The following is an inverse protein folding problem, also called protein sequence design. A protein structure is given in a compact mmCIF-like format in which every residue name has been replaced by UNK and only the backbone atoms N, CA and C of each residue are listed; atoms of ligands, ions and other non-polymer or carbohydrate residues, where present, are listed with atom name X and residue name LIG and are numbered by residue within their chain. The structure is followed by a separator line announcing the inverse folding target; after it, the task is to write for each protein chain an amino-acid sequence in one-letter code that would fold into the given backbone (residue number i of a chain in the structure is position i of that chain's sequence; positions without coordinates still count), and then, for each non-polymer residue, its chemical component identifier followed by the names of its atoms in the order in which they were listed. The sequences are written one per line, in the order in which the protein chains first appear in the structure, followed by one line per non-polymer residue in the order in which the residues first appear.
data_IF_683534141471
#
_entry.id   IF_683534141471
#
_cell.length_a   1.000
_cell.length_b   1.000
_cell.length_c   1.000
_cell.angle_alpha   90.00
_cell.angle_beta   90.00
_cell.angle_gamma   90.00
#
_symmetry.space_group_name_H-M   'P 1'
#
loop_
_entity.id
_entity.type
_entity.pdbx_description
1 polymer ?
#
# COMPACT_ATOMS: atom_id res chain seq x y z
N UNK A 1 32.45 48.23 24.36
CA UNK A 1 31.46 47.41 23.78
C UNK A 1 31.41 46.71 24.56
N UNK A 2 30.35 46.81 24.35
CA UNK A 2 29.71 45.72 26.18
C UNK A 2 28.72 44.23 25.33
N UNK A 3 29.60 43.68 26.35
CA UNK A 3 29.31 41.71 25.83
C UNK A 3 27.82 41.75 26.44
N UNK A 4 27.09 41.95 26.03
CA UNK A 4 25.89 41.44 26.56
C UNK A 4 25.92 39.63 27.02
N UNK A 5 26.04 39.42 28.22
CA UNK A 5 25.97 38.52 28.69
C UNK A 5 24.43 37.60 28.73
N UNK A 6 24.15 37.05 27.35
CA UNK A 6 22.74 36.26 27.55
C UNK A 6 23.26 35.13 28.11
N UNK A 7 22.67 34.70 29.50
CA UNK A 7 22.33 33.62 29.72
C UNK A 7 21.77 32.64 29.25
N UNK A 8 22.80 31.32 28.33
CA UNK A 8 21.64 30.70 27.39
C UNK A 8 20.96 29.82 28.60
N UNK A 9 19.71 29.17 28.28
CA UNK A 9 18.77 29.24 29.15
C UNK A 9 19.53 27.55 28.92
N UNK A 10 19.41 26.70 30.27
CA UNK A 10 19.38 25.40 30.61
C UNK A 10 18.70 24.59 29.76
N UNK A 11 18.65 24.58 28.50
CA UNK A 11 18.26 23.72 27.56
C UNK A 11 18.76 21.99 27.97
N UNK A 12 18.09 21.01 28.17
CA UNK A 12 18.45 19.60 28.49
C UNK A 12 18.38 19.17 26.90
N UNK A 13 19.59 18.38 26.41
CA UNK A 13 19.73 17.59 25.38
C UNK A 13 18.75 16.41 25.30
N UNK A 14 18.45 16.59 24.03
CA UNK A 14 17.24 15.56 23.71
C UNK A 14 18.28 14.51 23.54
N UNK A 15 17.95 13.17 23.82
CA UNK A 15 18.63 11.66 24.02
C UNK A 15 18.17 11.07 22.86
N UNK A 16 18.59 11.17 21.80
CA UNK A 16 17.77 10.48 20.55
C UNK A 16 17.98 8.35 20.20
N UNK A 17 16.76 7.96 20.82
CA UNK A 17 16.89 6.72 20.62
C UNK A 17 16.60 6.32 19.28
N UNK A 18 15.77 6.38 18.77
CA UNK A 18 15.00 6.60 16.90
C UNK A 18 15.01 7.57 15.85
N UNK A 19 15.26 6.87 15.10
CA UNK A 19 14.92 7.94 14.03
C UNK A 19 14.12 8.75 13.71
N UNK A 20 14.41 10.10 13.88
CA UNK A 20 13.40 11.42 14.01
C UNK A 20 13.43 12.54 12.64
N UNK A 21 12.23 13.19 13.01
CA UNK A 21 12.79 14.09 11.28
C UNK A 21 12.45 15.19 12.23
N UNK A 22 13.49 16.25 11.80
CA UNK A 22 13.42 17.56 12.36
C UNK A 22 13.50 19.12 11.41
N UNK A 23 11.90 19.29 11.80
CA UNK A 23 11.59 20.77 10.66
C UNK A 23 12.71 21.78 10.79
N UNK A 24 12.94 22.34 9.00
CA UNK A 24 13.70 23.31 9.13
C UNK A 24 13.20 24.47 9.69
N UNK A 25 13.96 25.16 10.20
CA UNK A 25 14.75 26.24 11.14
C UNK A 25 14.27 25.87 12.59
N UNK A 26 14.95 25.07 12.90
CA UNK A 26 14.78 24.00 14.09
C UNK A 26 16.18 23.95 15.19
N UNK A 27 16.47 24.59 16.00
CA UNK A 27 17.56 24.41 16.76
C UNK A 27 16.99 23.34 18.07
N UNK A 28 18.18 22.64 18.01
CA UNK A 28 17.79 21.26 19.61
C UNK A 28 19.12 20.86 19.43
N UNK A 29 19.38 20.51 21.37
CA UNK A 29 20.72 20.09 21.47
C UNK A 29 20.29 18.82 22.21
N UNK A 30 21.17 17.93 20.82
CA UNK A 30 20.94 16.02 20.67
C UNK A 30 22.27 15.54 21.85
N UNK A 31 22.17 14.39 22.37
CA UNK A 31 22.81 13.57 22.65
C UNK A 31 22.86 11.99 22.07
N UNK A 32 23.55 11.45 21.80
CA UNK A 32 23.56 9.96 21.24
C UNK A 32 24.61 9.29 21.76
N UNK A 33 24.72 8.13 22.13
CA UNK A 33 26.13 7.23 22.65
C UNK A 33 26.75 6.53 21.34
N UNK A 34 26.58 6.84 19.89
CA UNK A 34 26.98 6.41 19.19
C UNK A 34 27.14 7.53 17.67
N UNK A 35 27.17 7.31 16.29
CA UNK A 35 27.51 8.15 15.51
C UNK A 35 25.83 8.25 14.90
N UNK A 36 26.21 9.70 14.77
CA UNK A 36 24.33 9.94 14.32
C UNK A 36 24.35 10.29 12.90
N UNK A 37 23.49 9.25 12.22
CA UNK A 37 23.16 9.75 10.87
C UNK A 37 22.54 10.80 10.30
N UNK A 38 22.27 12.53 9.55
CA UNK A 38 21.46 13.12 9.46
C UNK A 38 21.53 13.01 7.53
N UNK A 39 20.44 13.48 7.64
CA UNK A 39 20.21 13.15 6.30
C UNK A 39 19.40 14.81 5.26
N UNK A 40 19.31 14.72 4.77
CA UNK A 40 18.51 16.55 4.14
C UNK A 40 17.96 15.99 3.36
N UNK A 41 16.29 15.77 3.47
CA UNK A 41 15.48 15.65 2.71
C UNK A 41 15.71 15.97 0.82
N UNK A 42 15.61 14.97 0.37
CA UNK A 42 15.84 15.30 -1.05
C UNK A 42 17.16 15.21 -1.36
N UNK A 43 18.64 14.82 -0.42
CA UNK A 43 19.64 15.65 -0.87
C UNK A 43 20.39 13.27 -0.14
N UNK A 44 21.06 13.15 -1.57
CA UNK A 44 21.83 11.78 -1.39
C UNK A 44 22.85 11.31 -0.19
N UNK A 45 23.43 12.58 -0.02
CA UNK A 45 24.59 12.62 1.05
C UNK A 45 23.97 12.58 2.61
N UNK A 46 25.49 12.05 3.08
CA UNK A 46 24.82 11.49 4.45
C UNK A 46 25.63 12.02 5.35
N UNK A 47 25.17 12.89 6.36
CA UNK A 47 26.65 13.21 7.52
C UNK A 47 26.35 12.50 8.41
N UNK A 48 27.54 11.78 8.86
CA UNK A 48 27.96 10.85 10.04
C UNK A 48 28.27 12.43 11.08
N UNK A 49 27.91 12.10 12.42
CA UNK A 49 28.24 12.81 13.44
C UNK A 49 28.43 12.07 14.55
N UNK A 50 30.01 12.12 15.06
CA UNK A 50 29.83 11.48 16.28
C UNK A 50 30.04 12.52 17.52
N UNK A 51 29.90 12.65 18.68
CA UNK A 51 30.25 13.72 19.80
C UNK A 51 30.30 12.71 20.77
N UNK A 52 31.08 12.85 22.06
CA UNK A 52 30.94 12.04 23.64
C UNK A 52 29.95 13.07 24.39
N UNK A 53 29.72 14.62 23.74
CA UNK A 53 29.26 15.14 24.56
C UNK A 53 27.52 16.10 23.45
N UNK A 54 26.84 16.81 24.15
CA UNK A 54 25.75 17.13 23.63
C UNK A 54 25.80 17.98 22.46
N UNK A 55 25.36 17.91 21.63
CA UNK A 55 25.33 19.11 19.68
C UNK A 55 23.88 19.68 19.55
N UNK A 56 24.44 20.61 19.41
CA UNK A 56 23.27 21.83 18.81
C UNK A 56 23.22 21.44 17.65
N UNK A 57 22.03 21.00 17.07
CA UNK A 57 22.06 20.71 15.42
C UNK A 57 20.87 21.73 15.03
N UNK A 58 21.18 22.65 14.25
CA UNK A 58 20.69 24.00 13.91
C UNK A 58 20.31 23.81 12.02
N UNK A 59 18.69 23.77 11.71
CA UNK A 59 18.67 23.12 10.07
C UNK A 59 17.89 24.11 9.73
N UNK A 60 18.58 24.48 8.48
CA UNK A 60 17.85 25.73 7.85
C UNK A 60 16.74 24.81 6.58
N UNK A 61 17.15 23.26 6.37
CA UNK A 61 15.80 22.63 5.87
C UNK A 61 15.93 21.02 6.80
N UNK A 62 14.36 20.71 6.33
CA UNK A 62 14.05 19.44 7.01
C UNK A 62 15.02 18.23 6.77
N UNK A 63 15.19 17.71 7.89
CA UNK A 63 16.41 16.69 8.17
C UNK A 63 15.93 15.68 8.98
N UNK A 64 16.02 14.36 8.10
CA UNK A 64 16.26 12.95 9.52
C UNK A 64 17.68 12.85 10.42
N UNK A 65 17.25 12.30 11.26
CA UNK A 65 17.98 11.98 12.10
C UNK A 65 18.20 10.21 12.31
N UNK A 66 18.99 9.71 12.67
CA UNK A 66 18.94 8.01 12.58
C UNK A 66 20.29 7.85 13.12
N UNK A 67 19.66 7.82 14.60
CA UNK A 67 20.43 7.03 15.72
C UNK A 67 21.09 5.56 15.21
N UNK A 68 22.37 5.56 15.79
CA UNK A 68 22.65 3.67 15.76
C UNK A 68 22.08 2.96 16.98
N UNK A 69 21.38 1.81 16.37
CA UNK A 69 20.97 0.58 17.19
C UNK A 69 21.55 0.33 18.22
N UNK A 70 21.21 0.57 19.79
CA UNK A 70 21.81 0.38 20.75
C UNK A 70 21.69 -0.44 21.41
N UNK A 71 22.45 -1.70 22.48
CA UNK A 71 22.06 -2.49 22.59
C UNK A 71 20.68 -2.32 23.66
N UNK A 72 20.89 -1.55 24.72
CA UNK A 72 19.76 -0.82 25.07
C UNK A 72 18.39 -0.75 24.55
N UNK A 73 18.66 -0.39 23.27
CA UNK A 73 17.26 -0.74 22.54
C UNK A 73 16.95 -1.89 22.21
N UNK A 74 17.66 -2.93 21.56
CA UNK A 74 17.75 -4.42 21.66
C UNK A 74 17.22 -5.24 22.53
N UNK A 75 17.80 -4.88 24.16
CA UNK A 75 17.20 -5.69 25.16
C UNK A 75 15.98 -4.89 25.86
N UNK A 76 15.63 -3.59 25.28
CA UNK A 76 14.46 -3.09 25.85
C UNK A 76 13.03 -3.61 24.90
N UNK A 77 13.50 -3.79 23.87
CA UNK A 77 12.46 -4.35 22.77
C UNK A 77 12.07 -6.02 23.02
N UNK A 78 13.11 -6.61 23.47
CA UNK A 78 12.97 -7.68 23.43
C UNK A 78 11.83 -8.71 24.64
N UNK A 79 12.01 -7.28 25.89
CA UNK A 79 10.89 -7.07 26.88
C UNK A 79 9.62 -6.99 26.91
N UNK A 80 9.73 -6.74 25.40
CA UNK A 80 7.99 -5.88 25.05
C UNK A 80 7.11 -7.40 25.17
N UNK A 81 6.08 -7.30 25.35
CA UNK A 81 5.64 -8.36 24.70
C UNK A 81 5.07 -7.99 23.42
N UNK A 82 4.82 -9.43 22.33
CA UNK A 82 4.60 -9.38 21.12
C UNK A 82 3.12 -8.41 20.58
N UNK A 83 2.12 -8.14 21.35
CA UNK A 83 1.24 -7.50 20.66
C UNK A 83 1.79 -5.98 20.82
N UNK A 84 2.25 -5.30 22.07
CA UNK A 84 3.20 -4.19 21.92
C UNK A 84 3.92 -3.60 21.19
N UNK A 85 4.92 -4.86 20.79
CA UNK A 85 5.80 -4.73 19.35
C UNK A 85 5.33 -4.47 17.94
N UNK A 86 3.94 -5.24 17.78
CA UNK A 86 3.18 -5.29 16.61
C UNK A 86 2.34 -3.69 16.25
N UNK A 87 1.69 -3.61 18.02
CA UNK A 87 1.31 -2.00 18.10
C UNK A 87 1.97 -0.86 17.39
N UNK A 88 3.19 -1.31 17.92
CA UNK A 88 4.29 0.22 17.51
C UNK A 88 4.37 -0.35 16.09
N UNK A 89 4.61 -1.18 15.83
CA UNK A 89 5.37 -1.22 14.06
C UNK A 89 3.85 -1.06 13.41
N UNK A 90 2.62 -1.69 13.46
CA UNK A 90 1.52 -1.67 12.92
C UNK A 90 1.21 0.01 12.50
N UNK A 91 1.61 0.90 13.67
CA UNK A 91 1.99 2.33 13.70
C UNK A 91 2.63 3.37 12.92
N UNK A 92 3.97 2.90 12.70
CA UNK A 92 4.82 3.42 11.89
C UNK A 92 4.73 2.80 10.05
N UNK A 93 4.25 1.36 10.43
CA UNK A 93 4.66 0.91 8.90
C UNK A 93 3.44 1.09 8.06
N UNK A 94 1.80 1.29 8.56
CA UNK A 94 1.16 1.46 7.83
C UNK A 94 0.98 2.42 7.31
N UNK A 95 0.42 2.55 5.56
CA UNK A 95 0.56 3.94 5.33
C UNK A 95 -1.37 4.11 4.88
N UNK A 96 -1.43 5.21 5.71
CA UNK A 96 -3.21 5.80 5.25
C UNK A 96 -3.73 5.99 3.83
N UNK A 97 -3.38 5.15 2.99
CA UNK A 97 -3.52 5.35 1.53
C UNK A 97 -3.40 3.72 0.75
N UNK A 98 -3.15 3.83 -0.78
CA UNK A 98 -3.16 2.79 -1.62
C UNK A 98 -2.29 2.79 -2.21
N UNK A 99 -0.87 2.04 -1.75
CA UNK A 99 0.29 1.67 -2.00
C UNK A 99 -0.02 1.22 -3.59
N UNK A 100 0.81 2.65 -4.56
CA UNK A 100 1.02 2.27 -5.95
C UNK A 100 0.08 3.21 -6.72
N UNK A 101 -0.20 2.94 -7.60
CA UNK A 101 -0.57 4.05 -8.76
C UNK A 101 -0.03 5.58 -8.98
N UNK A 102 -0.34 6.61 -8.74
CA UNK A 102 0.43 7.95 -8.49
C UNK A 102 0.77 8.00 -7.42
N UNK A 103 1.61 6.98 -6.53
CA UNK A 103 2.53 7.05 -5.46
C UNK A 103 3.31 5.71 -5.77
N UNK A 104 4.50 6.90 -5.91
CA UNK A 104 5.51 5.79 -6.43
C UNK A 104 6.14 5.05 -5.27
N UNK A 105 6.04 3.64 -5.84
CA UNK A 105 6.09 1.92 -4.40
C UNK A 105 7.03 2.55 -3.22
N UNK A 106 8.20 2.55 -4.44
CA UNK A 106 9.69 2.55 -3.78
C UNK A 106 10.01 4.05 -2.71
N UNK A 107 9.40 4.71 -3.11
CA UNK A 107 9.49 5.91 -2.02
C UNK A 107 8.68 5.88 -0.97
N UNK A 108 7.41 5.23 -0.71
CA UNK A 108 6.64 4.51 -0.09
C UNK A 108 6.97 3.61 0.80
N UNK A 109 8.02 2.82 0.32
CA UNK A 109 8.51 1.65 1.10
C UNK A 109 10.17 2.33 1.82
N UNK A 110 10.48 3.25 0.97
CA UNK A 110 11.74 3.84 1.71
C UNK A 110 11.68 4.68 2.89
N UNK A 111 10.51 5.33 3.00
CA UNK A 111 9.93 5.62 4.22
C UNK A 111 9.46 4.68 5.20
N UNK A 112 8.68 3.65 4.77
CA UNK A 112 8.02 3.54 5.86
C UNK A 112 8.17 1.97 6.23
N UNK A 113 8.95 1.17 5.44
CA UNK A 113 9.27 -0.35 5.69
C UNK A 113 10.91 -0.18 5.93
N UNK A 114 11.64 0.33 4.75
CA UNK A 114 13.35 0.48 4.83
C UNK A 114 13.79 0.87 6.17
N UNK A 115 13.42 1.98 6.86
CA UNK A 115 14.57 2.10 8.16
C UNK A 115 14.03 0.56 9.12
N UNK A 116 12.83 0.08 9.06
CA UNK A 116 13.04 -1.10 9.92
C UNK A 116 13.53 -2.03 9.22
N UNK A 117 13.89 -2.26 7.97
CA UNK A 117 14.38 -3.43 7.86
C UNK A 117 16.00 -3.65 7.87
N UNK A 118 16.40 -2.33 8.02
CA UNK A 118 17.56 -2.36 8.44
C UNK A 118 18.05 -2.12 10.27
N UNK A 119 17.17 -2.64 10.86
CA UNK A 119 16.79 -2.87 12.48
C UNK A 119 16.93 -4.39 12.91
N UNK A 120 16.54 -5.06 13.83
CA UNK A 120 17.08 -6.28 14.20
C UNK A 120 16.38 -7.50 13.09
N UNK A 121 17.21 -8.21 12.80
CA UNK A 121 15.87 -9.41 12.18
C UNK A 121 14.44 -9.68 12.87
N UNK A 122 14.35 -9.24 13.99
CA UNK A 122 12.98 -9.92 14.44
C UNK A 122 11.88 -8.69 14.01
N UNK A 123 12.44 -7.44 14.26
CA UNK A 123 12.18 -5.74 13.55
C UNK A 123 11.79 -5.99 12.14
N UNK A 124 12.57 -6.49 11.10
CA UNK A 124 12.75 -6.76 10.24
C UNK A 124 11.85 -7.58 9.76
N UNK A 125 11.42 -8.52 10.14
CA UNK A 125 10.69 -9.65 9.53
C UNK A 125 9.01 -8.92 10.16
N UNK A 126 8.90 -8.86 11.61
CA UNK A 126 7.42 -8.18 11.84
C UNK A 126 7.34 -6.60 10.71
N UNK A 127 8.15 -6.15 10.48
CA UNK A 127 7.52 -4.82 9.87
C UNK A 127 7.37 -5.24 8.26
N UNK A 128 7.83 -6.64 8.00
CA UNK A 128 7.81 -6.87 6.24
C UNK A 128 6.87 -7.25 6.42
N UNK A 129 5.83 -8.07 7.48
CA UNK A 129 5.00 -8.53 7.42
C UNK A 129 3.76 -8.02 7.51
N UNK A 130 3.83 -7.12 8.82
CA UNK A 130 2.84 -6.10 8.58
C UNK A 130 2.61 -5.24 7.15
N UNK A 131 3.59 -4.65 6.59
CA UNK A 131 3.40 -3.92 5.20
C UNK A 131 2.73 -4.54 4.58
N UNK A 132 3.06 -5.85 4.09
CA UNK A 132 2.59 -6.93 2.99
C UNK A 132 1.02 -7.25 3.36
N UNK A 133 1.05 -7.23 4.79
CA UNK A 133 -0.26 -8.25 4.83
C UNK A 133 -1.20 -7.08 4.97
N UNK A 134 -1.10 -5.75 5.79
CA UNK A 134 -2.20 -4.82 6.41
C UNK A 134 -2.47 -4.16 5.15
N UNK A 135 -1.48 -3.54 4.40
CA UNK A 135 -1.35 -2.02 3.72
C UNK A 135 -2.53 -3.06 2.34
N UNK A 136 -3.27 -1.75 1.70
CA UNK A 136 -3.65 -1.68 0.18
C UNK A 136 -2.86 -1.96 -1.08
N UNK A 137 -2.63 -2.58 -1.17
CA UNK A 137 -1.87 -2.57 -2.98
C UNK A 137 -2.81 -2.14 -4.14
N UNK A 138 -2.33 -1.12 -5.03
CA UNK A 138 -2.58 -0.94 -6.29
C UNK A 138 -2.07 -2.10 -7.24
N UNK A 139 -2.49 -2.73 -8.24
CA UNK A 139 -1.92 -3.64 -9.03
C UNK A 139 -3.02 -2.52 -10.10
N UNK A 140 -2.04 -2.35 -11.19
CA UNK A 140 -2.45 -1.51 -12.40
C UNK A 140 -2.02 -2.55 -13.15
N UNK A 141 -3.30 -2.57 -14.57
CA UNK A 141 -2.37 -2.75 -16.20
C UNK A 141 -1.93 -2.00 -16.96
N UNK A 142 -0.76 -2.66 -17.55
CA UNK A 142 0.55 -1.85 -18.12
C UNK A 142 0.56 -2.63 -19.58
N UNK A 143 0.67 -1.99 -20.74
CA UNK A 143 0.71 -2.03 -22.13
C UNK A 143 2.37 -2.19 -21.92
N UNK A 144 2.57 -3.49 -22.66
CA UNK A 144 3.89 -3.75 -23.36
C UNK A 144 4.57 -3.23 -23.85
N UNK A 145 3.72 -1.84 -25.01
CA UNK A 145 4.09 -1.22 -25.40
C UNK A 145 4.40 0.56 -25.05
N UNK A 146 5.16 0.82 -25.12
CA UNK A 146 4.91 3.05 -24.78
C UNK A 146 4.24 3.43 -25.86
N UNK A 147 3.03 3.70 -24.86
CA UNK A 147 2.19 4.87 -26.24
C UNK A 147 2.34 4.52 -27.94
N UNK A 148 1.52 3.82 -28.21
CA UNK A 148 0.95 3.84 -29.52
C UNK A 148 0.22 5.14 -29.65
N UNK A 149 1.39 6.35 -30.95
CA UNK A 149 0.61 6.97 -30.86
C UNK A 149 -0.86 7.68 -31.44
N UNK A 150 -1.59 6.19 -31.91
CA UNK A 150 -3.00 6.05 -32.38
C UNK A 150 -3.34 5.69 -31.55
N UNK A 151 -3.56 5.45 -30.21
CA UNK A 151 -4.38 4.55 -28.90
C UNK A 151 -4.47 3.26 -28.96
N UNK A 152 -4.39 2.62 -30.37
CA UNK A 152 -4.29 1.12 -30.76
C UNK A 152 -3.76 0.04 -29.34
N UNK A 153 -3.72 0.24 -28.24
CA UNK A 153 -3.46 -1.16 -27.27
C UNK A 153 -3.72 -2.21 -27.79
N UNK A 154 -2.92 -2.94 -28.99
CA UNK A 154 -3.15 -4.43 -29.60
C UNK A 154 -1.99 -5.01 -28.53
N UNK A 155 -1.54 -4.47 -27.76
CA UNK A 155 -0.18 -5.54 -27.18
C UNK A 155 -0.50 -6.18 -25.59
N UNK A 156 0.28 -6.98 -25.62
CA UNK A 156 0.05 -8.18 -24.40
C UNK A 156 0.05 -7.32 -23.42
N UNK A 157 -1.02 -7.23 -22.48
CA UNK A 157 -1.75 -6.30 -21.32
C UNK A 157 -0.82 -7.22 -20.29
N UNK A 158 -0.09 -6.50 -19.19
CA UNK A 158 0.60 -7.30 -17.98
C UNK A 158 -0.27 -6.84 -16.84
N UNK A 159 -0.17 -7.51 -15.64
CA UNK A 159 0.37 -6.40 -14.54
C UNK A 159 1.25 -6.33 -13.85
N UNK A 160 1.23 -5.03 -13.41
CA UNK A 160 2.34 -4.43 -12.70
C UNK A 160 1.98 -4.46 -11.39
N UNK A 161 2.66 -5.06 -10.03
CA UNK A 161 2.47 -5.32 -8.71
C UNK A 161 3.69 -6.12 -8.72
N UNK A 162 3.99 -5.83 -6.92
CA UNK A 162 5.47 -6.07 -6.10
C UNK A 162 5.76 -7.84 -6.58
N UNK A 163 7.39 -7.42 -6.64
CA UNK A 163 7.88 -8.80 -7.04
C UNK A 163 7.02 -10.04 -6.41
N UNK A 164 7.34 -11.26 -7.48
CA UNK A 164 6.76 -12.68 -6.97
C UNK A 164 7.04 -12.90 -5.47
N UNK A 165 8.10 -13.16 -5.16
CA UNK A 165 8.53 -13.60 -3.63
C UNK A 165 7.71 -13.09 -2.61
N UNK A 166 6.69 -11.71 -2.58
CA UNK A 166 5.93 -11.03 -2.20
C UNK A 166 4.64 -11.26 -2.42
N UNK A 167 4.18 -11.97 -3.42
CA UNK A 167 2.95 -11.69 -4.04
C UNK A 167 1.63 -12.67 -3.69
N UNK A 168 2.65 -13.73 -2.37
CA UNK A 168 1.74 -14.57 -1.23
C UNK A 168 1.58 -13.75 0.10
N UNK A 169 1.90 -12.71 0.01
CA UNK A 169 2.13 -11.82 1.92
C UNK A 169 1.33 -10.64 1.58
N UNK A 170 1.12 -10.50 -0.02
CA UNK A 170 -0.49 -9.85 -0.08
C UNK A 170 -1.89 -10.17 0.63
N UNK A 171 -2.65 -9.46 1.12
CA UNK A 171 -4.06 -9.64 1.73
C UNK A 171 -5.04 -8.65 1.10
N UNK A 172 -4.47 -7.45 0.65
CA UNK A 172 -5.47 -6.80 0.60
C UNK A 172 -4.93 -6.29 -0.89
N UNK A 173 -5.69 -5.90 -2.22
CA UNK A 173 -5.42 -5.48 -3.71
C UNK A 173 -6.36 -4.91 -4.20
N UNK A 174 -6.11 -3.73 -4.72
CA UNK A 174 -7.19 -2.77 -5.50
C UNK A 174 -6.39 -2.71 -6.95
N UNK A 175 -7.36 -3.09 -7.58
CA UNK A 175 -7.17 -3.34 -9.19
C UNK A 175 -8.03 -2.58 -9.88
N UNK A 176 -7.78 -1.11 -10.21
CA UNK A 176 -8.14 -0.34 -11.68
C UNK A 176 -8.37 -0.28 -13.05
N UNK A 177 -9.52 -0.70 -13.20
CA UNK A 177 -9.70 -1.05 -14.50
C UNK A 177 -10.75 -0.18 -15.27
N UNK A 178 -10.37 -0.36 -16.83
CA UNK A 178 -11.38 0.67 -17.63
C UNK A 178 -12.89 -0.36 -18.32
N UNK A 179 -12.42 -1.21 -18.12
CA UNK A 179 -13.25 -2.79 -18.19
C UNK A 179 -13.55 -2.56 -19.38
N UNK A 180 -12.29 -3.51 -20.32
CA UNK A 180 -12.03 -3.72 -21.30
C UNK A 180 -12.00 -5.13 -21.46
N UNK A 181 -12.32 -5.90 -22.40
CA UNK A 181 -12.37 -7.60 -22.32
C UNK A 181 -10.53 -7.48 -22.34
N UNK A 182 -9.64 -7.42 -22.30
CA UNK A 182 -8.38 -7.54 -21.87
C UNK A 182 -8.24 -7.37 -20.13
N UNK A 183 -9.14 -6.54 -19.69
CA UNK A 183 -9.12 -6.69 -18.30
C UNK A 183 -9.98 -7.18 -17.46
N UNK A 184 -11.07 -7.78 -18.27
CA UNK A 184 -12.01 -9.12 -17.82
C UNK A 184 -11.04 -10.25 -18.05
N UNK A 185 -10.13 -9.98 -19.14
CA UNK A 185 -9.01 -11.75 -18.73
C UNK A 185 -8.27 -11.52 -17.74
N UNK A 186 -7.58 -10.07 -17.62
CA UNK A 186 -6.71 -10.05 -16.40
C UNK A 186 -7.07 -10.64 -14.59
N UNK A 187 -8.67 -10.24 -15.06
CA UNK A 187 -9.55 -10.51 -13.91
C UNK A 187 -10.06 -11.83 -13.38
N UNK A 188 -10.27 -12.34 -14.42
CA UNK A 188 -10.59 -14.24 -14.37
C UNK A 188 -9.10 -14.46 -13.66
N UNK A 189 -7.60 -14.19 -14.55
CA UNK A 189 -6.78 -14.77 -14.24
C UNK A 189 -6.60 -14.37 -12.41
N UNK A 190 -6.44 -13.20 -12.11
CA UNK A 190 -6.36 -12.99 -11.10
C UNK A 190 -7.40 -13.55 -9.82
N UNK A 191 -8.35 -13.71 -9.95
CA UNK A 191 -9.42 -14.89 -9.49
C UNK A 191 -8.71 -15.95 -9.33
N UNK A 192 -8.26 -17.19 -10.50
CA UNK A 192 -7.99 -17.95 -10.43
C UNK A 192 -6.37 -17.75 -9.29
N UNK A 193 -6.22 -17.04 -9.24
CA UNK A 193 -4.77 -16.79 -8.75
C UNK A 193 -3.67 -17.22 -9.35
N UNK A 194 -3.46 -16.46 -10.67
CA UNK A 194 -2.54 -16.78 -11.37
C UNK A 194 -1.32 -16.39 -11.50
N UNK A 195 -1.69 -14.93 -10.48
CA UNK A 195 -0.42 -14.29 -9.79
C UNK A 195 0.09 -14.55 -8.38
N UNK A 196 -0.51 -15.85 -8.09
CA UNK A 196 0.37 -15.95 -6.96
C UNK A 196 -0.31 -15.24 -5.42
N UNK A 197 -1.11 -14.66 -5.97
CA UNK A 197 -1.84 -14.01 -4.27
C UNK A 197 -2.51 -15.10 -3.71
N UNK A 198 -1.85 -16.19 -2.93
CA UNK A 198 -2.57 -17.51 -2.43
C UNK A 198 -3.16 -16.95 -1.42
N UNK A 199 -3.13 -16.18 -0.90
CA UNK A 199 -3.47 -15.91 0.61
C UNK A 199 -4.67 -14.46 0.43
N UNK A 200 -5.15 -14.03 -0.88
CA UNK A 200 -5.89 -13.02 -0.65
C UNK A 200 -6.85 -12.82 0.06
N UNK A 201 -7.42 -11.79 0.62
CA UNK A 201 -8.65 -11.67 1.34
C UNK A 201 -9.46 -10.99 1.06
N UNK A 202 -9.17 -9.56 0.74
CA UNK A 202 -9.87 -8.49 0.30
C UNK A 202 -9.50 -8.21 -1.55
N UNK A 203 -10.36 -8.22 -2.01
CA UNK A 203 -10.03 -7.09 -3.64
C UNK A 203 -11.06 -6.36 -3.64
N UNK A 204 -10.32 -5.18 -4.44
CA UNK A 204 -11.32 -4.14 -4.75
C UNK A 204 -11.21 -3.75 -5.61
N UNK A 205 -12.36 -3.63 -7.00
CA UNK A 205 -12.22 -3.77 -8.46
C UNK A 205 -12.56 -2.14 -8.55
N UNK A 206 -11.66 -0.98 -9.28
CA UNK A 206 -12.38 0.45 -9.25
C UNK A 206 -12.20 0.49 -11.18
N UNK A 207 -13.71 0.87 -11.30
CA UNK A 207 -13.62 1.17 -12.46
C UNK A 207 -14.61 2.26 -12.94
N UNK A 208 -14.14 3.08 -13.79
CA UNK A 208 -15.02 4.04 -14.76
C UNK A 208 -16.18 3.57 -15.44
N UNK A 209 -17.69 3.49 -15.26
CA UNK A 209 -18.71 3.52 -15.55
C UNK A 209 -18.99 4.23 -17.05
N UNK A 210 -18.81 5.46 -16.63
CA UNK A 210 -18.71 6.14 -18.03
C UNK A 210 -17.57 5.91 -19.06
N UNK A 211 -16.46 5.85 -18.50
CA UNK A 211 -15.03 4.94 -19.90
C UNK A 211 -16.28 3.91 -20.35
N UNK A 212 -17.03 3.14 -19.94
CA UNK A 212 -17.44 1.39 -20.21
C UNK A 212 -18.66 2.51 -21.28
N UNK A 213 -19.49 3.31 -20.99
CA UNK A 213 -20.73 3.24 -21.85
C UNK A 213 -19.98 4.09 -23.31
N UNK A 214 -18.95 4.50 -23.04
CA UNK A 214 -18.70 4.93 -23.73
C UNK A 214 -17.62 4.66 -24.97
N UNK A 215 -17.10 3.31 -24.55
CA UNK A 215 -16.04 2.77 -25.25
C UNK A 215 -16.97 1.09 -25.58
N UNK A 216 -18.34 1.58 -25.63
CA UNK A 216 -19.62 0.14 -25.79
C UNK A 216 -20.24 1.48 -27.38
N UNK A 217 -19.95 1.76 -28.21
CA UNK A 217 -20.72 2.63 -29.25
C UNK A 217 -21.88 1.75 -29.52
N UNK A 218 -22.03 0.29 -29.08
CA UNK A 218 -23.49 -0.24 -29.17
C UNK A 218 -24.48 0.14 -28.43
N UNK A 219 -24.03 0.46 -27.51
CA UNK A 219 -25.08 0.87 -25.77
C UNK A 219 -25.47 2.36 -25.92
N UNK A 220 -25.14 2.97 -27.04
CA UNK A 220 -25.75 4.19 -27.54
C UNK A 220 -26.81 4.32 -28.20
N UNK A 221 -27.30 3.25 -29.01
CA UNK A 221 -28.44 2.91 -29.48
C UNK A 221 -29.36 2.38 -28.44
N UNK A 222 -30.38 2.63 -29.07
CA UNK A 222 -32.04 2.39 -28.05
C UNK A 222 -31.94 0.59 -27.49
N UNK A 223 -31.46 -0.16 -28.52
CA UNK A 223 -31.05 -2.02 -28.19
C UNK A 223 -31.13 -1.86 -26.62
N UNK A 224 -31.92 -2.69 -26.44
CA UNK A 224 -31.47 -3.76 -25.21
C UNK A 224 -30.78 -4.70 -25.62
N UNK A 225 -29.62 -4.52 -26.58
CA UNK A 225 -28.17 -5.50 -26.50
C UNK A 225 -28.25 -6.03 -25.29
N UNK A 226 -28.06 -7.64 -25.63
CA UNK A 226 -27.45 -8.30 -24.34
C UNK A 226 -26.22 -7.99 -24.08
N UNK A 227 -26.10 -7.24 -22.55
CA UNK A 227 -25.05 -7.23 -22.37
C UNK A 227 -24.01 -8.39 -22.20
N UNK A 228 -24.54 -9.39 -21.84
CA UNK A 228 -23.60 -10.75 -21.99
C UNK A 228 -23.38 -11.19 -23.01
N UNK A 229 -23.54 -10.50 -24.00
CA UNK A 229 -23.24 -10.87 -25.41
C UNK A 229 -22.02 -10.02 -26.05
N UNK A 230 -21.83 -8.94 -25.20
CA UNK A 230 -20.67 -8.13 -25.59
C UNK A 230 -19.61 -8.01 -24.60
N UNK A 231 -19.98 -7.94 -22.83
CA UNK A 231 -19.36 -8.40 -21.93
C UNK A 231 -19.42 -9.84 -21.72
N UNK A 232 -18.31 -10.71 -22.03
CA UNK A 232 -18.35 -12.15 -21.94
C UNK A 232 -17.53 -12.11 -20.73
N UNK A 233 -17.86 -12.07 -19.48
CA UNK A 233 -17.56 -11.57 -17.87
C UNK A 233 -18.67 -12.92 -16.89
N UNK A 234 -17.80 -13.87 -16.75
CA UNK A 234 -18.18 -14.52 -15.42
C UNK A 234 -16.33 -14.35 -14.46
N UNK A 235 -16.47 -13.59 -13.44
CA UNK A 235 -15.24 -13.71 -12.89
C UNK A 235 -15.77 -14.06 -11.26
N UNK A 236 -14.94 -15.29 -10.71
CA UNK A 236 -15.81 -15.61 -9.15
C UNK A 236 -14.36 -15.40 -8.47
N UNK A 237 -13.99 -14.48 -7.85
CA UNK A 237 -13.58 -14.34 -6.49
C UNK A 237 -13.41 -15.51 -5.18
N UNK A 238 -12.26 -16.27 -4.94
CA UNK A 238 -12.29 -16.85 -3.51
C UNK A 238 -11.96 -15.89 -2.14
N UNK A 239 -11.67 -14.53 -2.67
CA UNK A 239 -11.47 -14.04 -1.41
C UNK A 239 -12.32 -13.12 -1.41
N UNK A 240 -13.01 -12.10 -0.38
CA UNK A 240 -13.73 -11.03 -0.62
C UNK A 240 -13.35 -9.54 -1.42
N UNK A 241 -14.77 -9.01 -1.36
CA UNK A 241 -14.19 -7.73 -2.01
C UNK A 241 -15.39 -6.93 -2.56
N UNK A 242 -15.15 -5.98 -3.10
CA UNK A 242 -16.08 -4.81 -3.49
C UNK A 242 -15.85 -4.21 -5.08
N UNK A 243 -17.20 -3.64 -5.73
CA UNK A 243 -16.83 -3.15 -6.76
C UNK A 243 -17.82 -1.70 -6.67
N UNK A 244 -16.10 -0.85 -6.79
CA UNK A 244 -16.65 0.59 -6.84
C UNK A 244 -16.31 1.62 -7.57
N UNK A 245 -17.55 2.17 -8.35
CA UNK A 245 -17.67 2.98 -10.06
C UNK A 245 -16.97 4.29 -9.02
N UNK A 246 -15.94 4.86 -9.90
CA UNK A 246 -15.41 5.90 -9.92
C UNK A 246 -16.06 6.88 -11.05
N UNK A 247 -16.96 7.45 -10.46
CA UNK A 247 -17.84 8.64 -10.92
C UNK A 247 -16.76 9.72 -10.68
N UNK A 248 -16.16 9.97 -11.91
CA UNK A 248 -15.77 11.46 -12.34
C UNK A 248 -15.96 12.61 -12.02
N UNK A 249 -15.66 13.27 -11.12
CA UNK A 249 -16.47 14.72 -10.86
C UNK A 249 -16.28 15.46 -11.83
N UNK A 250 -15.44 15.38 -13.09
CA UNK A 250 -15.17 16.39 -14.05
C UNK A 250 -16.36 16.50 -14.87
N UNK A 251 -17.39 15.42 -14.77
CA UNK A 251 -18.24 15.06 -16.10
C UNK A 251 -19.36 16.26 -15.45
N UNK A 252 -19.66 16.76 -16.52
CA UNK A 252 -20.99 18.01 -16.39
C UNK A 252 -22.50 16.98 -16.25
N UNK A 253 -23.54 17.75 -15.97
CA UNK A 253 -24.72 17.36 -15.96
C UNK A 253 -24.80 16.04 -17.06
N UNK A 254 -25.05 15.03 -16.43
CA UNK A 254 -25.29 13.89 -17.14
C UNK A 254 -26.90 13.47 -17.39
N UNK A 255 -27.15 12.78 -18.85
CA UNK A 255 -28.60 12.77 -19.42
C UNK A 255 -29.11 11.99 -18.59
N UNK A 256 -30.69 11.52 -17.98
CA UNK A 256 -31.04 10.45 -17.71
C UNK A 256 -31.38 9.51 -18.23
N UNK A 257 -30.73 8.97 -19.77
CA UNK A 257 -30.62 8.13 -20.69
C UNK A 257 -28.98 7.30 -19.82
N UNK A 258 -28.11 8.27 -19.76
CA UNK A 258 -26.81 7.67 -19.41
C UNK A 258 -26.74 7.05 -18.07
N UNK A 259 -27.54 7.99 -16.80
CA UNK A 259 -27.91 7.39 -15.30
C UNK A 259 -27.98 5.94 -15.41
N UNK A 260 -29.27 6.09 -16.22
CA UNK A 260 -29.99 4.75 -16.78
C UNK A 260 -29.76 3.18 -17.14
N UNK A 261 -28.37 4.14 -18.22
CA UNK A 261 -27.62 2.91 -18.49
C UNK A 261 -26.10 2.50 -17.97
N UNK A 262 -25.75 3.56 -16.95
CA UNK A 262 -25.07 3.49 -16.18
C UNK A 262 -25.69 2.20 -14.78
N UNK A 263 -26.49 2.56 -14.08
CA UNK A 263 -27.21 1.64 -13.43
C UNK A 263 -27.27 0.57 -13.83
N UNK A 264 -27.81 0.08 -15.20
CA UNK A 264 -28.17 -1.72 -15.62
C UNK A 264 -26.95 -1.80 -15.84
N UNK A 265 -25.70 -1.15 -16.33
CA UNK A 265 -24.17 -1.93 -16.20
C UNK A 265 -23.68 -2.22 -15.36
N UNK A 266 -24.03 -1.52 -13.92
CA UNK A 266 -23.46 -1.69 -12.58
C UNK A 266 -24.16 -2.90 -12.26
N UNK A 267 -25.49 -2.85 -12.42
CA UNK A 267 -26.16 -4.31 -11.94
C UNK A 267 -25.60 -5.41 -12.55
N UNK A 268 -25.45 -5.41 -14.36
CA UNK A 268 -24.69 -6.58 -14.89
C UNK A 268 -23.49 -6.49 -14.15
N UNK A 269 -22.22 -6.03 -13.75
CA UNK A 269 -21.15 -6.12 -13.29
C UNK A 269 -20.98 -6.74 -11.76
N UNK A 270 -22.09 -6.45 -10.84
CA UNK A 270 -22.34 -6.97 -10.18
C UNK A 270 -22.80 -8.68 -9.93
N UNK A 271 -23.54 -8.83 -11.11
CA UNK A 271 -23.93 -10.11 -10.90
C UNK A 271 -23.13 -11.01 -11.87
N UNK A 272 -22.21 -10.35 -12.34
CA UNK A 272 -21.01 -11.37 -13.25
C UNK A 272 -20.13 -11.64 -12.21
N UNK A 273 -19.42 -10.25 -11.51
CA UNK A 273 -18.26 -10.52 -10.97
C UNK A 273 -18.90 -10.84 -8.95
N UNK A 274 -18.20 -12.29 -9.45
CA UNK A 274 -18.85 -12.61 -7.65
C UNK A 274 -17.72 -12.88 -6.64
N UNK A 275 -17.74 -12.46 -5.50
CA UNK A 275 -16.90 -12.62 -4.54
C UNK A 275 -16.94 -13.44 -3.34
N UNK A 276 -16.33 -14.20 -2.86
CA UNK A 276 -16.38 -15.24 -2.31
C UNK A 276 -16.67 -15.12 -0.79
N UNK A 277 -18.14 -15.46 -0.34
CA UNK A 277 -18.42 -15.34 0.97
C UNK A 277 -17.96 -16.14 1.94
N UNK A 278 -16.85 -15.49 2.93
CA UNK A 278 -16.09 -16.30 3.60
C UNK A 278 -17.03 -17.20 4.26
N UNK A 279 -17.23 -18.29 4.03
CA UNK A 279 -17.83 -19.76 4.75
C UNK A 279 -17.06 -19.38 6.09
N UNK A 280 -17.58 -18.52 6.96
CA UNK A 280 -17.82 -18.54 8.37
C UNK A 280 -18.40 -19.59 8.88
N UNK A 281 -18.64 -21.07 8.52
CA UNK A 281 -19.25 -22.43 9.23
C UNK A 281 -18.94 -23.54 8.31
N UNK A 282 -17.84 -24.29 9.14
CA UNK A 282 -17.86 -25.85 8.91
C UNK A 282 -16.39 -25.90 8.97
N UNK A 283 -16.08 -26.97 10.07
CA UNK A 283 -15.43 -28.33 10.79
C UNK A 283 -13.71 -27.44 10.45
N UNK A 284 -13.24 -27.06 12.16
CA UNK A 284 -12.20 -27.37 12.49
C UNK A 284 -13.22 -28.11 13.93
N UNK A 285 -13.54 -29.96 13.19
CA UNK A 285 -14.31 -30.74 13.70
C UNK A 285 -13.12 -31.76 13.86
N UNK A 286 -11.75 -31.45 14.36
CA UNK A 286 -11.02 -32.13 14.59
C UNK A 286 -11.26 -33.07 15.23
N UNK A 287 -11.91 -34.28 15.20
CA UNK A 287 -11.87 -35.68 16.02
C UNK A 287 -10.64 -36.07 16.28
N UNK A 288 -10.09 -35.56 17.83
CA UNK A 288 -9.44 -36.74 18.52
C UNK A 288 -9.69 -37.88 18.79
N UNK A 289 -9.11 -38.40 17.51
CA UNK A 289 -9.30 -40.45 18.08
C UNK A 289 -8.64 -40.43 19.38
N UNK A 290 -9.78 -40.69 20.38
CA UNK A 290 -9.31 -41.25 22.21
C UNK A 290 -8.56 -42.73 21.31
N UNK A 291 -7.26 -42.47 21.28
CA UNK A 291 -6.26 -43.95 21.30
C UNK A 291 -6.91 -44.59 22.90
N UNK A 292 -7.37 -45.54 22.67
CA UNK A 292 -7.67 -46.70 23.68
C UNK A 292 -6.36 -47.12 23.91
N UNK A 293 -5.49 -47.53 25.13
CA UNK A 293 -4.68 -48.37 25.20
C UNK A 293 -5.37 -49.97 25.78
N UNK A 294 -5.09 -50.80 25.11
CA UNK A 294 -4.76 -51.35 25.76
C UNK A 294 -3.63 -52.64 25.81
#
# INVERSE_FOLDING_TARGET
MATSDYETPNQTALVIYWPMNIAANTSLWLSCNGPLEIKSVGVTERLLVQSSSPILINTKSCIDIVPPLTSGFVKGWHKLPDELKLQVLEHNVLVSGLIGGSAQPDQVKEKHLFPYLRMTPEIAALAKEIFYTKNAFAINRTSGFPHSPFGLDDGPCYLSYPKRPLSDQLRFVTFATSMHQADFDLLARLANGEFGFRNLQHVTILYNIYRLLYSLPSLRMPYEGDLAGLLHIDVRFRAQGTLVSRRDVLFRERSERELYFAERIEKFLKSRIVFGVETGAGESGRHLSEGRCA
#
